data_IF_922656300558
#
_entry.id   IF_922656300558
#
_cell.length_a   1.000
_cell.length_b   1.000
_cell.length_c   1.000
_cell.angle_alpha   90.00
_cell.angle_beta   90.00
_cell.angle_gamma   90.00
#
_symmetry.space_group_name_H-M   'P 1'
#
loop_
_entity.id
_entity.type
_entity.pdbx_description
1 polymer ?
#
# COMPACT_ATOMS: atom_id res chain seq x y z
N UNK A 1 -15.48 10.72 22.02
CA UNK A 1 -14.00 10.01 21.47
C UNK A 1 -14.01 10.30 20.56
N UNK A 2 -13.33 11.35 19.66
CA UNK A 2 -13.18 11.12 17.88
C UNK A 2 -12.06 10.99 17.46
N UNK A 3 -12.60 9.84 16.26
CA UNK A 3 -11.64 9.11 15.43
C UNK A 3 -11.58 10.07 14.52
N UNK A 4 -10.17 10.42 13.66
CA UNK A 4 -10.10 11.43 12.57
C UNK A 4 -9.69 9.76 10.96
N UNK A 5 -9.86 9.89 10.00
CA UNK A 5 -9.69 8.92 9.21
C UNK A 5 -8.74 9.50 8.87
N UNK A 6 -7.67 9.69 8.34
CA UNK A 6 -6.74 10.72 7.58
C UNK A 6 -6.51 10.45 6.06
N UNK A 7 -7.24 8.90 5.45
CA UNK A 7 -6.97 8.11 4.11
C UNK A 7 -8.20 7.72 3.59
N UNK A 8 -8.21 7.33 2.20
CA UNK A 8 -9.56 6.07 1.85
C UNK A 8 -9.11 4.56 2.58
N UNK A 9 -7.83 4.59 2.67
CA UNK A 9 -7.35 2.95 3.17
C UNK A 9 -8.36 3.16 4.67
N UNK A 10 -8.16 3.92 5.11
CA UNK A 10 -8.53 4.30 6.66
C UNK A 10 -10.60 4.27 7.34
N UNK A 11 -10.97 4.99 5.89
CA UNK A 11 -11.87 4.54 5.43
C UNK A 11 -12.63 3.58 5.08
N UNK A 12 -12.12 2.49 4.56
CA UNK A 12 -12.10 1.47 3.90
C UNK A 12 -12.14 0.51 4.94
N UNK A 13 -10.76 0.75 5.82
CA UNK A 13 -10.91 -0.49 7.08
C UNK A 13 -11.61 -0.61 7.98
N UNK A 14 -12.41 0.69 8.40
CA UNK A 14 -13.22 1.31 9.24
C UNK A 14 -15.06 0.63 9.24
N UNK A 15 -14.82 0.83 7.37
CA UNK A 15 -16.35 0.29 7.21
C UNK A 15 -15.88 -0.77 6.72
N UNK A 16 -14.87 -2.55 6.82
CA UNK A 16 -14.70 -3.33 6.92
C UNK A 16 -14.98 -3.77 8.83
N UNK A 17 -14.40 -2.59 9.68
CA UNK A 17 -14.45 -3.45 10.57
C UNK A 17 -16.04 -3.42 10.95
N UNK A 18 -16.65 -2.36 10.50
CA UNK A 18 -17.76 -2.61 11.47
C UNK A 18 -18.78 -3.33 10.87
N UNK A 19 -18.86 -4.22 9.77
CA UNK A 19 -18.89 -5.28 8.78
C UNK A 19 -18.63 -6.44 9.83
N UNK A 20 -17.19 -6.38 10.06
CA UNK A 20 -16.76 -7.82 10.69
C UNK A 20 -16.74 -8.23 11.93
N UNK A 21 -17.18 -7.10 13.18
CA UNK A 21 -17.64 -6.98 14.11
C UNK A 21 -19.08 -7.54 14.30
N UNK A 22 -19.97 -7.03 13.35
CA UNK A 22 -21.17 -7.46 13.36
C UNK A 22 -21.37 -8.90 12.96
N UNK A 23 -20.16 -9.76 12.39
CA UNK A 23 -20.05 -10.81 12.11
C UNK A 23 -19.93 -11.73 13.08
N UNK A 24 -18.93 -11.33 13.85
CA UNK A 24 -18.15 -11.58 15.17
C UNK A 24 -19.20 -11.85 15.82
N UNK A 25 -20.24 -11.07 16.68
CA UNK A 25 -21.03 -11.06 17.59
C UNK A 25 -21.84 -11.78 17.19
N UNK A 26 -22.80 -12.71 15.90
CA UNK A 26 -23.01 -13.72 15.73
C UNK A 26 -22.18 -15.09 16.00
N UNK A 27 -20.95 -15.25 16.01
CA UNK A 27 -20.32 -16.37 15.97
C UNK A 27 -19.85 -16.33 17.04
N UNK A 28 -19.97 -16.67 18.05
CA UNK A 28 -19.03 -16.33 19.50
C UNK A 28 -18.12 -17.77 19.76
N UNK A 29 -17.56 -18.29 18.87
CA UNK A 29 -16.98 -19.50 18.68
C UNK A 29 -15.68 -19.27 18.68
N UNK A 30 -15.18 -18.05 18.06
CA UNK A 30 -13.82 -18.09 17.95
C UNK A 30 -13.25 -16.81 18.63
N UNK A 31 -11.88 -16.63 19.04
CA UNK A 31 -11.11 -15.68 19.33
C UNK A 31 -11.13 -14.03 18.22
N UNK A 32 -10.92 -13.50 18.82
CA UNK A 32 -10.64 -12.18 18.17
C UNK A 32 -9.69 -12.55 16.93
N UNK A 33 -8.50 -13.12 17.03
CA UNK A 33 -7.50 -12.87 16.16
C UNK A 33 -7.76 -14.26 14.67
N UNK A 34 -8.57 -15.10 15.84
CA UNK A 34 -9.03 -15.92 14.46
C UNK A 34 -10.15 -15.24 13.95
N UNK A 35 -10.66 -14.72 14.19
CA UNK A 35 -12.17 -13.65 13.74
C UNK A 35 -11.32 -13.07 12.29
N UNK A 36 -10.57 -12.24 12.93
CA UNK A 36 -9.87 -11.25 11.85
C UNK A 36 -9.42 -12.09 10.61
N UNK A 37 -8.45 -13.18 11.23
CA UNK A 37 -7.90 -13.44 9.87
C UNK A 37 -9.12 -14.31 9.38
N UNK A 38 -9.90 -15.17 9.82
CA UNK A 38 -10.94 -15.08 8.87
C UNK A 38 -11.61 -14.59 8.00
N UNK A 39 -12.01 -13.16 8.78
CA UNK A 39 -12.63 -12.22 7.84
C UNK A 39 -11.84 -11.27 6.79
N UNK A 40 -10.87 -11.29 7.20
CA UNK A 40 -10.26 -10.47 6.37
C UNK A 40 -9.03 -11.30 4.62
N UNK A 41 -8.67 -12.38 5.93
CA UNK A 41 -8.09 -13.25 4.35
C UNK A 41 -8.87 -14.24 4.01
N UNK A 42 -10.16 -14.63 4.22
CA UNK A 42 -10.59 -15.67 4.16
C UNK A 42 -12.16 -15.20 3.06
N UNK A 43 -13.06 -14.20 4.08
CA UNK A 43 -14.13 -14.07 3.52
C UNK A 43 -14.08 -12.71 2.64
N UNK A 44 -12.99 -11.65 3.08
CA UNK A 44 -13.10 -10.64 2.23
C UNK A 44 -12.01 -10.44 1.49
N UNK A 45 -10.99 -11.46 1.35
CA UNK A 45 -9.64 -11.55 0.66
C UNK A 45 -9.27 -10.64 -0.31
N UNK A 46 -10.62 -10.86 -1.32
CA UNK A 46 -9.83 -10.09 -2.80
C UNK A 46 -10.20 -8.86 -2.03
N UNK A 47 -11.07 -8.01 -1.87
CA UNK A 47 -11.18 -6.83 -1.26
C UNK A 47 -10.45 -6.24 -0.42
N UNK A 48 -10.09 -6.58 0.08
CA UNK A 48 -8.83 -6.87 1.09
C UNK A 48 -7.41 -6.62 0.71
N UNK A 49 -7.06 -7.47 -0.44
CA UNK A 49 -5.78 -7.98 -0.92
C UNK A 49 -5.58 -6.75 -1.87
N UNK A 50 -7.20 -6.18 -2.67
CA UNK A 50 -6.62 -4.93 -3.70
C UNK A 50 -6.80 -3.57 -2.40
N UNK A 51 -7.55 -4.05 -1.51
CA UNK A 51 -7.07 -2.17 -1.04
C UNK A 51 -5.59 -1.97 -0.37
N UNK A 52 -4.85 -3.28 0.18
CA UNK A 52 -3.85 -3.11 0.38
C UNK A 52 -3.17 -3.19 -0.73
N UNK A 53 -2.74 -3.61 -1.74
CA UNK A 53 -2.22 -3.07 -3.03
C UNK A 53 -2.60 -1.59 -3.37
N UNK A 54 -3.50 -1.22 -3.21
CA UNK A 54 -3.69 0.35 -3.94
C UNK A 54 -3.12 1.38 -2.70
N UNK A 55 -3.17 0.47 -1.48
CA UNK A 55 -2.35 1.33 -0.23
C UNK A 55 -0.91 1.48 -0.30
N UNK A 56 -0.34 0.11 -1.08
CA UNK A 56 0.98 0.17 -1.01
C UNK A 56 1.61 0.91 -2.25
N UNK A 57 1.08 1.00 -3.20
CA UNK A 57 1.04 1.70 -4.06
C UNK A 57 0.83 3.46 -3.97
N UNK A 58 0.39 3.97 -3.10
CA UNK A 58 0.36 5.05 -2.52
C UNK A 58 1.36 5.30 -1.91
N UNK A 59 2.12 4.58 -1.10
CA UNK A 59 3.11 5.22 0.02
C UNK A 59 4.14 4.85 -0.88
N UNK A 60 4.07 4.18 -2.11
CA UNK A 60 5.24 4.11 -2.93
C UNK A 60 5.43 5.76 -3.78
N UNK A 61 4.82 6.01 -4.44
CA UNK A 61 4.41 7.46 -4.51
C UNK A 61 4.34 8.54 -3.82
N UNK A 62 4.60 8.49 -2.67
CA UNK A 62 4.60 9.35 -1.53
C UNK A 62 5.76 9.06 -1.41
N UNK A 63 6.73 8.29 -1.34
CA UNK A 63 8.42 7.82 -0.98
C UNK A 63 9.68 8.72 -2.43
N UNK A 64 8.64 8.06 -3.40
CA UNK A 64 9.83 8.15 -4.80
C UNK A 64 8.96 9.07 -5.72
N UNK A 65 7.79 9.42 -5.78
CA UNK A 65 6.97 10.06 -7.15
C UNK A 65 6.32 9.17 -8.13
N UNK A 66 5.94 10.13 -8.62
CA UNK A 66 5.25 9.33 -9.76
C UNK A 66 5.97 8.55 -10.88
N UNK A 67 7.23 8.90 -10.50
CA UNK A 67 8.25 9.04 -11.60
C UNK A 67 8.80 7.56 -11.73
N UNK A 68 8.46 6.42 -10.21
CA UNK A 68 8.81 5.30 -9.85
C UNK A 68 8.38 4.36 -11.12
N UNK A 69 6.98 4.89 -11.36
CA UNK A 69 6.17 3.62 -12.25
C UNK A 69 6.97 3.79 -13.56
N UNK A 70 8.11 4.69 -14.34
CA UNK A 70 8.80 4.87 -15.48
C UNK A 70 10.14 3.58 -15.60
N UNK A 71 10.07 3.42 -14.06
CA UNK A 71 11.39 2.44 -13.44
C UNK A 71 10.52 1.19 -13.40
N UNK A 72 9.49 1.29 -12.51
CA UNK A 72 9.04 -0.57 -12.71
C UNK A 72 8.23 -1.34 -13.65
N UNK A 73 7.66 -0.47 -14.38
CA UNK A 73 6.47 -0.66 -15.40
C UNK A 73 7.27 -1.05 -16.84
N UNK A 74 8.39 -0.82 -16.70
CA UNK A 74 9.16 -1.02 -18.13
C UNK A 74 10.19 -1.76 -17.76
N UNK A 75 10.49 -2.60 -18.91
CA UNK A 75 11.82 -4.07 -18.38
C UNK A 75 13.12 -3.13 -18.74
N UNK A 76 14.28 -3.76 -18.12
CA UNK A 76 15.50 -3.22 -18.47
C UNK A 76 15.76 -2.59 -19.52
N UNK A 77 15.41 -3.43 -20.33
CA UNK A 77 16.23 -3.17 -21.79
C UNK A 77 15.28 -1.28 -22.63
N UNK A 78 14.18 -1.50 -21.92
CA UNK A 78 13.51 0.33 -22.53
C UNK A 78 13.73 1.25 -21.53
N UNK A 79 14.25 0.87 -20.21
CA UNK A 79 14.73 1.94 -19.25
C UNK A 79 15.92 2.21 -19.68
N UNK A 80 16.93 1.27 -20.08
CA UNK A 80 18.23 1.57 -20.42
C UNK A 80 18.13 2.40 -22.00
N UNK A 81 17.43 1.49 -23.22
CA UNK A 81 17.20 2.61 -24.23
C UNK A 81 16.75 4.06 -24.06
N UNK A 82 15.70 4.40 -22.73
CA UNK A 82 15.36 5.80 -22.76
C UNK A 82 16.10 6.61 -22.11
N UNK A 83 17.22 6.04 -21.26
CA UNK A 83 17.88 6.50 -20.68
C UNK A 83 18.82 7.03 -21.31
N UNK A 84 19.75 6.35 -22.24
CA UNK A 84 20.90 6.31 -23.17
C UNK A 84 20.15 7.70 -24.84
N UNK A 85 18.96 7.42 -24.99
CA UNK A 85 18.34 7.91 -26.04
C UNK A 85 18.42 9.76 -25.36
N UNK A 86 18.22 10.14 -24.02
CA UNK A 86 18.18 11.03 -23.27
C UNK A 86 19.04 11.51 -23.26
N UNK A 87 20.54 10.79 -23.09
CA UNK A 87 22.00 11.72 -23.01
C UNK A 87 22.14 11.51 -24.25
N UNK A 88 21.79 11.16 -25.51
CA UNK A 88 22.47 11.45 -26.60
C UNK A 88 21.62 12.22 -27.44
N UNK A 89 20.21 13.08 -26.89
CA UNK A 89 20.00 13.80 -27.33
C UNK A 89 20.45 15.38 -26.95
N UNK A 90 21.84 15.34 -25.58
CA UNK A 90 22.09 15.93 -25.36
C UNK A 90 23.88 16.53 -25.23
N UNK A 91 24.12 15.50 -25.58
CA UNK A 91 25.98 15.16 -26.13
C UNK A 91 26.72 14.38 -26.93
N UNK A 92 27.45 14.95 -27.93
CA UNK A 92 28.02 14.03 -28.46
C UNK A 92 28.76 13.02 -27.47
N UNK A 93 28.85 11.80 -27.11
CA UNK A 93 29.41 11.11 -26.02
C UNK A 93 29.99 10.10 -27.34
N UNK A 94 31.76 10.15 -26.79
CA UNK A 94 32.66 8.96 -27.23
C UNK A 94 31.96 7.67 -26.54
N UNK A 95 32.18 6.74 -27.50
CA UNK A 95 31.90 4.79 -27.76
C UNK A 95 32.23 4.02 -25.64
N UNK A 96 33.46 4.86 -25.46
CA UNK A 96 33.60 4.24 -23.68
C UNK A 96 32.53 5.27 -23.12
N UNK A 97 32.04 6.24 -23.01
CA UNK A 97 31.32 7.11 -22.36
C UNK A 97 30.22 6.47 -22.51
N UNK A 98 29.55 6.03 -23.90
CA UNK A 98 28.12 4.94 -23.72
C UNK A 98 28.35 4.04 -23.48
N UNK A 99 29.51 3.24 -23.37
CA UNK A 99 29.52 1.60 -22.78
C UNK A 99 29.53 2.32 -21.19
N UNK A 100 29.92 3.10 -20.89
CA UNK A 100 29.59 3.38 -19.32
C UNK A 100 28.59 3.86 -18.71
N UNK A 101 27.72 4.46 -19.40
CA UNK A 101 26.55 4.78 -19.41
C UNK A 101 25.31 4.01 -19.71
N UNK A 102 25.94 3.14 -20.46
CA UNK A 102 25.01 1.32 -20.29
C UNK A 102 25.24 0.92 -19.19
N UNK A 103 26.50 0.69 -18.49
CA UNK A 103 26.35 -0.22 -17.30
C UNK A 103 25.72 0.18 -16.29
N UNK A 104 25.92 2.18 -16.39
CA UNK A 104 25.45 2.86 -15.01
C UNK A 104 24.08 2.46 -15.06
N UNK A 105 23.22 2.63 -16.03
CA UNK A 105 21.64 2.90 -16.40
C UNK A 105 21.57 1.15 -15.67
N UNK A 106 21.60 0.21 -16.26
CA UNK A 106 21.63 -1.68 -15.73
C UNK A 106 21.66 -1.68 -14.23
N UNK A 107 22.54 -1.17 -13.69
CA UNK A 107 22.78 -1.20 -12.50
C UNK A 107 21.87 -0.15 -11.12
N UNK A 108 21.71 0.76 -12.17
CA UNK A 108 20.50 2.06 -11.24
C UNK A 108 19.31 1.24 -11.02
N UNK A 109 18.91 0.44 -12.62
CA UNK A 109 17.62 -0.06 -12.90
C UNK A 109 17.50 -1.47 -12.12
N UNK A 110 19.03 -2.80 -11.94
CA UNK A 110 18.26 -3.25 -11.16
C UNK A 110 18.64 -3.28 -9.78
N UNK A 111 19.27 -2.30 -9.32
CA UNK A 111 19.28 -1.87 -7.37
C UNK A 111 17.91 -1.17 -7.22
N UNK A 112 17.46 -0.05 -8.29
CA UNK A 112 16.02 0.56 -7.51
C UNK A 112 15.04 -0.86 -7.64
N UNK A 113 15.32 -1.85 -8.92
CA UNK A 113 13.93 -3.11 -9.15
C UNK A 113 14.04 -4.09 -7.58
N UNK A 114 15.17 -4.26 -6.66
CA UNK A 114 15.79 -4.75 -5.72
C UNK A 114 15.03 -3.82 -4.48
N UNK A 115 15.38 -2.38 -4.46
CA UNK A 115 14.77 -1.88 -3.45
C UNK A 115 13.04 -2.10 -3.35
N UNK A 116 12.66 -1.63 -4.81
CA UNK A 116 11.06 -1.65 -4.78
C UNK A 116 10.45 -3.13 -4.34
N UNK A 117 11.54 -4.57 -4.90
CA UNK A 117 10.19 -5.74 -4.36
C UNK A 117 10.86 -5.69 -2.70
N UNK A 118 11.93 -5.22 -2.35
CA UNK A 118 11.53 -5.28 -0.74
C UNK A 118 10.61 -4.75 -0.06
N UNK A 119 10.48 -3.06 -0.78
CA UNK A 119 9.67 -2.06 -0.23
C UNK A 119 8.34 -2.56 -0.42
N UNK A 120 7.97 -3.31 -1.33
CA UNK A 120 6.56 -4.25 -1.91
C UNK A 120 6.07 -4.99 -0.09
N UNK A 121 7.29 -5.93 -0.15
CA UNK A 121 7.23 -6.61 1.11
C UNK A 121 6.97 -6.86 2.25
N UNK A 122 7.96 -5.55 2.78
CA UNK A 122 7.87 -4.67 3.62
C UNK A 122 6.72 -4.13 4.01
N UNK A 123 5.98 -3.23 2.79
CA UNK A 123 5.10 -2.51 2.97
C UNK A 123 3.26 -3.35 3.31
N UNK A 124 3.48 -4.57 2.35
CA UNK A 124 2.12 -5.57 2.59
C UNK A 124 2.17 -5.65 3.76
N UNK A 125 3.32 -6.12 4.41
CA UNK A 125 3.21 -6.57 6.15
C UNK A 125 3.02 -5.73 7.36
N UNK A 126 3.21 -4.66 7.01
CA UNK A 126 3.16 -3.15 8.05
C UNK A 126 1.60 -3.02 7.60
N UNK A 127 1.26 -2.38 6.46
CA UNK A 127 -0.06 -2.39 6.41
C UNK A 127 -1.40 -3.31 6.91
N UNK A 128 -0.47 -4.53 6.48
CA UNK A 128 -1.04 -5.82 7.50
C UNK A 128 -1.30 -5.56 8.97
N UNK A 129 -0.47 -5.31 9.40
CA UNK A 129 -0.27 -5.02 11.00
C UNK A 129 -0.90 -3.75 11.21
N UNK A 130 -0.80 -2.68 10.65
CA UNK A 130 -1.96 -1.70 11.27
C UNK A 130 -3.18 -1.99 11.23
N UNK A 131 -3.68 -2.62 9.83
CA UNK A 131 -4.95 -3.22 9.49
C UNK A 131 -5.80 -4.16 10.85
N UNK A 132 -4.55 -4.55 11.55
CA UNK A 132 -4.77 -5.65 12.61
C UNK A 132 -4.71 -4.86 14.01
N UNK A 133 -3.93 -3.68 14.37
CA UNK A 133 -3.96 -2.88 15.38
C UNK A 133 -5.15 -2.10 15.26
N UNK A 134 -5.50 -1.35 14.12
CA UNK A 134 -6.78 -0.96 13.77
C UNK A 134 -8.16 -1.00 14.12
N UNK A 135 -8.11 -2.55 14.11
CA UNK A 135 -9.41 -3.52 14.48
C UNK A 135 -9.29 -3.40 15.73
N UNK A 136 -8.30 -3.76 16.43
CA UNK A 136 -7.87 -4.25 18.13
C UNK A 136 -8.37 -2.48 18.46
N UNK A 137 -8.11 -1.47 17.73
CA UNK A 137 -8.54 -0.22 18.59
C UNK A 137 -9.83 -0.40 18.14
N UNK A 138 -10.63 -0.42 17.46
CA UNK A 138 -11.90 -0.25 17.28
C UNK A 138 -13.05 -1.08 17.83
N UNK A 139 -12.15 -2.41 18.12
CA UNK A 139 -12.71 -3.61 19.03
C UNK A 139 -12.99 -2.97 20.38
N UNK A 140 -11.74 -2.43 21.30
CA UNK A 140 -11.69 -1.89 22.30
C UNK A 140 -12.17 -0.60 22.35
N UNK A 141 -13.04 0.32 21.66
CA UNK A 141 -13.26 1.49 21.67
C UNK A 141 -14.21 1.79 21.97
N UNK A 142 -15.28 2.85 22.91
CA UNK A 142 -16.19 2.95 23.02
C UNK A 142 -17.17 3.30 22.13
N UNK A 143 -18.71 3.02 22.41
CA UNK A 143 -19.84 2.99 21.17
C UNK A 143 -20.11 4.30 21.10
N UNK A 144 -19.90 5.42 21.81
CA UNK A 144 -20.30 6.56 21.73
C UNK A 144 -19.00 7.29 21.15
N UNK A 145 -18.30 6.88 19.53
CA UNK A 145 -17.30 7.71 18.97
C UNK A 145 -17.88 8.39 17.41
N UNK A 146 -17.18 9.62 17.37
CA UNK A 146 -17.78 10.44 16.76
C UNK A 146 -16.51 10.26 15.42
N UNK A 147 -16.80 9.43 13.86
CA UNK A 147 -15.72 9.13 13.49
C UNK A 147 -15.83 9.93 12.07
N UNK A 148 -14.80 10.65 12.23
CA UNK A 148 -14.42 11.76 10.82
C UNK A 148 -14.01 11.23 9.76
N UNK A 149 -14.09 11.66 8.56
CA UNK A 149 -13.05 11.39 7.14
C UNK A 149 -13.03 12.92 6.40
N UNK A 150 -12.51 13.80 6.21
CA UNK A 150 -12.81 14.53 4.84
C UNK A 150 -13.66 15.79 5.22
N UNK A 151 -13.80 15.92 6.58
CA UNK A 151 -14.90 16.50 7.47
C UNK A 151 -16.20 16.26 7.45
N UNK A 152 -16.72 14.83 6.66
CA UNK A 152 -17.52 14.44 6.73
C UNK A 152 -17.73 13.00 8.54
N UNK A 153 -18.68 13.06 8.78
CA UNK A 153 -19.14 12.32 9.92
C UNK A 153 -19.88 11.02 9.23
N UNK A 154 -19.00 9.81 9.47
CA UNK A 154 -19.44 8.72 9.52
C UNK A 154 -20.61 8.38 10.65
N UNK A 155 -21.75 8.39 10.81
CA UNK A 155 -22.34 8.20 11.47
C UNK A 155 -22.41 6.33 11.59
N UNK A 156 -21.89 5.70 11.62
CA UNK A 156 -22.21 4.09 11.69
C UNK A 156 -21.31 3.94 13.09
N UNK A 157 -22.62 4.21 14.08
CA UNK A 157 -21.83 3.39 15.40
C UNK A 157 -21.78 1.54 15.43
N UNK A 158 -20.81 1.43 16.23
CA UNK A 158 -20.68 0.35 17.22
C UNK A 158 -21.38 -0.11 17.43
N UNK A 159 -22.36 -0.97 17.37
CA UNK A 159 -23.93 -1.33 18.03
C UNK A 159 -23.55 -2.47 19.13
#
# INVERSE_FOLDING_TARGET
MKIILENSFEKWAWGMMIKAHSNFEKKKDLSLCEHMGRFFNDLCREETEHMIANEVESRLVEEYGVEVFDVIEVDEKKYVQKGVNTHYEECAMSEDDLQQLIVDLVEEYRSFNRIYKNFMVTKEDEIREELTHFYYTFFNAPQNLTVIYKDEIIQEAKR
#
